data_IF_692592252895
#
_entry.id   IF_692592252895
#
_cell.length_a   1.000
_cell.length_b   1.000
_cell.length_c   1.000
_cell.angle_alpha   90.00
_cell.angle_beta   90.00
_cell.angle_gamma   90.00
#
_symmetry.space_group_name_H-M   'P 1'
#
loop_
_entity.id
_entity.type
_entity.pdbx_description
1 polymer ?
#
# COMPACT_ATOMS: atom_id res chain seq x y z
N UNK A 1 -22.67 43.49 24.86
CA UNK A 1 -22.72 42.72 23.31
C UNK A 1 -23.04 41.46 24.03
N UNK A 2 -23.94 40.75 23.38
CA UNK A 2 -25.22 39.83 23.86
C UNK A 2 -23.74 38.26 23.62
N UNK A 3 -23.69 37.85 24.88
CA UNK A 3 -22.86 36.50 25.53
C UNK A 3 -22.84 35.45 24.18
N UNK A 4 -24.32 35.66 23.53
CA UNK A 4 -24.35 34.62 22.54
C UNK A 4 -23.30 34.80 21.13
N UNK A 5 -23.72 36.07 20.68
CA UNK A 5 -22.90 36.89 19.83
C UNK A 5 -21.32 36.60 19.51
N UNK A 6 -20.84 36.93 20.62
CA UNK A 6 -19.56 37.01 21.23
C UNK A 6 -18.93 35.38 21.06
N UNK A 7 -19.85 34.26 21.69
CA UNK A 7 -19.21 32.88 21.58
C UNK A 7 -19.42 32.66 20.15
N UNK A 8 -20.58 32.82 19.13
CA UNK A 8 -20.29 32.67 17.84
C UNK A 8 -19.22 32.74 17.33
N UNK A 9 -18.89 34.46 17.52
CA UNK A 9 -17.58 35.07 16.55
C UNK A 9 -16.52 34.31 17.02
N UNK A 10 -16.01 34.66 18.47
CA UNK A 10 -15.21 33.30 19.20
C UNK A 10 -14.74 32.10 18.18
N UNK A 11 -16.22 31.25 18.54
CA UNK A 11 -16.35 29.59 17.68
C UNK A 11 -15.62 29.89 15.74
N UNK A 12 -16.10 31.00 15.31
CA UNK A 12 -15.83 31.27 13.59
C UNK A 12 -14.50 31.63 13.46
N UNK A 13 -13.62 32.54 14.43
CA UNK A 13 -11.90 32.85 14.47
C UNK A 13 -11.30 32.07 14.59
N UNK A 14 -11.88 30.74 15.70
CA UNK A 14 -11.41 29.14 15.87
C UNK A 14 -11.57 28.37 14.34
N UNK A 15 -12.41 28.19 14.07
CA UNK A 15 -12.56 27.09 13.18
C UNK A 15 -12.65 27.41 11.46
N UNK A 16 -12.58 28.57 11.57
CA UNK A 16 -12.28 29.08 9.96
C UNK A 16 -11.43 28.65 9.55
N UNK A 17 -10.08 29.34 9.99
CA UNK A 17 -8.28 28.72 9.60
C UNK A 17 -8.50 27.44 9.70
N UNK A 18 -8.68 26.29 10.60
CA UNK A 18 -9.17 25.21 10.82
C UNK A 18 -9.09 24.19 9.58
N UNK A 19 -10.48 24.99 9.01
CA UNK A 19 -11.13 24.31 7.96
C UNK A 19 -10.57 24.76 6.32
N UNK A 20 -9.61 26.30 6.78
CA UNK A 20 -9.10 26.39 5.29
C UNK A 20 -7.70 25.64 5.57
N UNK A 21 -7.01 25.10 6.90
CA UNK A 21 -6.12 24.83 6.27
C UNK A 21 -6.49 23.13 5.95
N UNK A 22 -7.38 22.66 6.44
CA UNK A 22 -7.55 21.30 6.14
C UNK A 22 -8.03 20.93 4.36
N UNK A 23 -8.48 21.86 4.42
CA UNK A 23 -9.11 22.02 2.72
C UNK A 23 -7.58 22.27 2.04
N UNK A 24 -6.47 23.13 2.38
CA UNK A 24 -5.49 23.19 1.72
C UNK A 24 -4.58 21.84 1.68
N UNK A 25 -4.09 21.67 2.99
CA UNK A 25 -3.69 20.08 3.31
C UNK A 25 -4.46 18.76 2.72
N UNK A 26 -5.65 18.79 1.94
CA UNK A 26 -6.27 18.13 1.16
C UNK A 26 -5.74 18.23 -0.28
N UNK A 27 -5.62 19.31 -0.43
CA UNK A 27 -4.81 19.80 -2.36
C UNK A 27 -3.69 19.53 -1.94
N UNK A 28 -2.89 19.55 -1.52
CA UNK A 28 -1.72 18.99 -1.16
C UNK A 28 -1.30 17.65 -1.48
N UNK A 29 -1.87 16.78 -0.64
CA UNK A 29 -2.20 15.39 -0.79
C UNK A 29 -2.74 14.94 -2.15
N UNK A 30 -3.57 15.78 -2.40
CA UNK A 30 -4.05 15.03 -4.12
C UNK A 30 -2.46 15.86 -5.15
N UNK A 31 -1.82 16.70 -5.25
CA UNK A 31 -0.98 16.88 -6.29
C UNK A 31 0.30 15.71 -5.79
N UNK A 32 0.28 15.22 -4.52
CA UNK A 32 1.12 14.37 -4.13
C UNK A 32 0.74 13.08 -4.83
N UNK A 33 -0.57 12.50 -4.94
CA UNK A 33 -0.70 11.72 -5.33
C UNK A 33 -0.96 11.23 -6.90
N UNK A 34 -0.77 12.46 -7.94
CA UNK A 34 -1.13 12.95 -8.87
C UNK A 34 0.37 12.77 -9.27
N UNK A 35 1.09 12.82 -8.46
CA UNK A 35 2.77 12.84 -9.29
C UNK A 35 3.20 11.53 -8.96
N UNK A 36 2.84 10.71 -7.61
CA UNK A 36 2.86 9.41 -7.42
C UNK A 36 2.26 8.44 -8.97
N UNK A 37 0.98 8.61 -9.26
CA UNK A 37 0.73 7.92 -10.42
C UNK A 37 1.22 8.19 -11.68
N UNK A 38 1.45 9.69 -11.86
CA UNK A 38 2.44 10.05 -12.92
C UNK A 38 4.04 9.18 -13.13
N UNK A 39 4.62 9.24 -12.09
CA UNK A 39 5.50 8.30 -12.13
C UNK A 39 5.40 7.01 -12.27
N UNK A 40 4.76 6.72 -12.08
CA UNK A 40 4.19 4.66 -11.33
C UNK A 40 3.92 4.50 -13.22
N UNK A 41 2.88 5.48 -13.92
CA UNK A 41 2.95 5.08 -15.36
C UNK A 41 3.85 5.50 -16.56
N UNK A 42 4.86 6.60 -15.94
CA UNK A 42 5.78 6.36 -16.55
C UNK A 42 6.67 5.57 -16.64
N UNK A 43 7.12 4.47 -15.21
CA UNK A 43 7.93 3.16 -15.21
C UNK A 43 7.29 2.45 -15.76
N UNK A 44 5.99 2.28 -15.61
CA UNK A 44 4.96 0.98 -16.61
C UNK A 44 5.45 0.70 -18.07
N UNK A 45 5.60 2.37 -18.29
CA UNK A 45 5.95 2.09 -20.31
C UNK A 45 8.09 1.75 -20.32
N UNK A 46 8.27 1.43 -19.09
CA UNK A 46 10.28 1.30 -19.83
C UNK A 46 10.13 0.12 -19.86
N UNK A 47 11.63 -0.18 -20.35
CA UNK A 47 12.09 -1.25 -20.81
C UNK A 47 12.14 -1.94 -19.24
N UNK A 48 11.83 -3.34 -18.81
CA UNK A 48 12.42 -3.90 -17.79
C UNK A 48 13.77 -4.07 -17.55
N UNK A 49 14.09 -3.94 -16.35
CA UNK A 49 15.95 -3.91 -15.97
C UNK A 49 15.90 -5.25 -15.55
N UNK A 50 17.17 -6.14 -15.78
CA UNK A 50 17.71 -7.31 -15.61
C UNK A 50 18.23 -7.17 -13.71
N UNK A 51 17.50 -7.38 -13.08
CA UNK A 51 17.61 -7.80 -11.33
C UNK A 51 18.93 -8.42 -11.13
N UNK A 52 20.00 -7.74 -10.44
CA UNK A 52 21.11 -7.95 -9.79
C UNK A 52 21.19 -7.36 -8.73
N UNK A 53 22.61 -8.20 -8.11
CA UNK A 53 22.27 -7.75 -6.81
C UNK A 53 22.77 -6.60 -6.44
N UNK A 54 22.66 -5.68 -5.30
CA UNK A 54 22.86 -4.78 -4.81
C UNK A 54 22.23 -3.28 -5.55
N UNK A 55 22.01 -3.58 -6.86
CA UNK A 55 20.83 -2.51 -7.54
C UNK A 55 20.41 -1.74 -6.88
N UNK A 56 20.50 -0.32 -7.35
CA UNK A 56 19.26 0.53 -6.79
C UNK A 56 18.40 0.78 -7.55
N UNK A 57 16.85 0.71 -6.45
CA UNK A 57 16.06 0.80 -7.88
C UNK A 57 14.28 1.77 -7.12
N UNK A 58 13.70 2.17 -8.50
CA UNK A 58 12.81 2.71 -8.16
C UNK A 58 11.80 1.71 -7.40
N UNK A 59 10.37 2.28 -6.37
CA UNK A 59 9.70 1.80 -6.56
C UNK A 59 8.50 1.72 -7.36
N UNK A 60 8.28 0.20 -7.57
CA UNK A 60 7.47 0.04 -9.11
C UNK A 60 8.29 0.03 -10.34
N UNK A 61 9.61 -0.21 -10.06
CA UNK A 61 10.44 -0.14 -11.38
C UNK A 61 10.42 -1.55 -12.53
N UNK A 62 10.35 -1.30 -12.96
CA UNK A 62 10.09 -2.48 -13.73
C UNK A 62 11.47 -3.38 -14.11
N UNK A 63 11.77 -4.58 -13.75
CA UNK A 63 12.35 -5.46 -13.77
C UNK A 63 12.08 -7.03 -14.23
N UNK A 64 12.99 -8.01 -14.34
CA UNK A 64 12.94 -9.28 -14.87
C UNK A 64 14.20 -10.14 -14.32
N UNK A 65 13.69 -11.18 -14.29
CA UNK A 65 15.02 -12.01 -13.89
C UNK A 65 14.64 -13.54 -14.56
N UNK A 66 15.65 -14.17 -14.08
CA UNK A 66 15.72 -15.64 -14.69
C UNK A 66 15.58 -16.75 -13.47
N UNK A 67 14.99 -17.85 -12.76
CA UNK A 67 15.36 -18.59 -12.04
C UNK A 67 14.42 -19.54 -11.73
N UNK A 68 14.24 -20.36 -10.78
CA UNK A 68 13.59 -21.24 -10.01
C UNK A 68 12.53 -21.15 -8.71
N UNK A 69 11.42 -21.22 -8.90
CA UNK A 69 10.75 -21.25 -7.59
C UNK A 69 11.23 -22.57 -6.73
N UNK A 70 11.37 -21.33 -5.01
CA UNK A 70 11.76 -22.86 -4.26
C UNK A 70 10.54 -22.93 -3.21
N UNK A 71 10.33 -24.39 -2.77
CA UNK A 71 9.27 -25.07 -1.73
C UNK A 71 8.94 -23.82 -0.84
N UNK A 72 9.21 -22.56 -0.18
CA UNK A 72 8.86 -21.55 0.56
C UNK A 72 8.02 -20.82 0.70
N UNK A 73 6.69 -21.00 0.63
CA UNK A 73 5.78 -19.89 0.46
C UNK A 73 5.47 -19.43 1.74
N UNK A 74 5.07 -18.06 2.09
CA UNK A 74 4.58 -17.39 2.86
C UNK A 74 3.49 -16.71 2.57
N UNK A 75 2.24 -16.52 3.54
CA UNK A 75 0.84 -15.97 3.79
C UNK A 75 1.33 -14.51 4.31
N UNK A 76 0.83 -13.65 3.58
CA UNK A 76 0.51 -12.38 4.57
C UNK A 76 -0.66 -12.20 4.69
N UNK A 77 -1.12 -12.13 6.42
CA UNK A 77 -2.76 -12.15 6.69
C UNK A 77 -3.18 -11.36 6.90
N UNK A 78 -4.37 -10.88 6.87
CA UNK A 78 -5.45 -9.69 7.11
C UNK A 78 -5.11 -8.92 5.70
N UNK A 79 -4.72 -9.53 4.39
CA UNK A 79 -5.17 -8.48 2.99
C UNK A 79 -6.80 -8.71 3.00
N UNK A 80 -7.25 -7.34 2.56
CA UNK A 80 -8.45 -6.91 1.80
C UNK A 80 -8.64 -6.65 0.71
N UNK A 81 -9.30 -7.73 -0.08
CA UNK A 81 -9.39 -7.24 -1.50
C UNK A 81 -10.45 -7.24 -2.09
N UNK A 82 -11.40 -5.85 -2.51
CA UNK A 82 -12.75 -5.82 -3.17
C UNK A 82 -13.60 -6.29 -1.82
N UNK A 83 -13.35 -5.89 -0.76
CA UNK A 83 -14.05 -6.02 0.28
C UNK A 83 -14.12 -7.72 1.11
N UNK A 84 -13.28 -8.26 0.38
CA UNK A 84 -13.18 -9.84 0.59
C UNK A 84 -11.71 -10.01 1.61
N UNK A 85 -11.77 -10.77 2.81
CA UNK A 85 -10.53 -10.97 3.16
C UNK A 85 -9.87 -12.36 2.91
N UNK A 86 -8.42 -12.16 3.07
CA UNK A 86 -7.66 -13.31 2.51
C UNK A 86 -6.22 -13.23 2.43
N UNK A 87 -5.15 -13.47 1.82
CA UNK A 87 -3.79 -13.89 1.84
C UNK A 87 -3.14 -12.91 0.91
N UNK A 88 -2.02 -11.79 0.77
CA UNK A 88 -1.01 -12.10 -0.27
C UNK A 88 -0.02 -13.55 0.14
N UNK A 89 0.41 -13.69 -1.23
CA UNK A 89 0.98 -14.76 -1.41
C UNK A 89 2.16 -14.28 -1.90
N UNK A 90 3.77 -14.80 -1.22
CA UNK A 90 4.97 -14.71 -1.20
C UNK A 90 5.62 -15.64 -1.60
N UNK A 91 6.23 -16.04 -2.90
CA UNK A 91 6.82 -17.12 -2.97
C UNK A 91 8.49 -17.19 -3.43
N UNK A 92 8.87 -17.95 -2.50
CA UNK A 92 10.72 -17.71 -2.71
C UNK A 92 10.97 -18.03 -4.14
N UNK A 93 11.68 -17.28 -4.46
CA UNK A 93 12.15 -17.35 -6.06
C UNK A 93 13.96 -17.30 -5.91
N UNK A 94 14.54 -18.21 -6.41
CA UNK A 94 16.38 -18.53 -6.36
C UNK A 94 16.80 -18.06 -7.95
N UNK A 95 17.03 -16.68 -7.80
CA UNK A 95 17.49 -16.03 -9.26
C UNK A 95 18.87 -17.13 -9.44
N UNK A 96 19.41 -17.16 -10.95
CA UNK A 96 20.64 -17.73 -12.04
C UNK A 96 21.65 -17.44 -11.24
N UNK A 97 21.95 -16.41 -10.61
CA UNK A 97 23.19 -15.52 -10.11
C UNK A 97 23.39 -16.29 -8.69
N UNK A 98 22.34 -16.47 -8.12
CA UNK A 98 22.40 -17.67 -6.77
C UNK A 98 21.49 -16.55 -5.39
N UNK A 99 20.95 -15.33 -5.78
CA UNK A 99 20.34 -14.53 -4.80
C UNK A 99 19.36 -14.98 -5.26
N UNK A 100 18.33 -14.36 -4.26
CA UNK A 100 17.07 -14.94 -3.58
C UNK A 100 15.83 -13.81 -3.83
N UNK A 101 14.65 -14.14 -4.22
CA UNK A 101 13.70 -12.58 -3.70
C UNK A 101 12.54 -13.54 -3.56
N UNK A 102 11.85 -12.61 -2.75
CA UNK A 102 9.66 -13.03 -2.46
C UNK A 102 9.20 -12.13 -4.00
N UNK A 103 8.73 -13.61 -4.30
CA UNK A 103 7.58 -13.07 -5.78
C UNK A 103 5.86 -12.87 -4.94
N UNK A 104 5.76 -11.60 -5.11
CA UNK A 104 4.14 -11.10 -5.04
C UNK A 104 3.21 -11.83 -5.89
N UNK A 105 2.51 -13.27 -5.73
CA UNK A 105 2.02 -13.95 -6.69
C UNK A 105 0.55 -13.27 -6.58
N UNK A 106 0.39 -12.58 -5.56
CA UNK A 106 -1.23 -11.74 -5.75
C UNK A 106 -1.69 -12.37 -4.16
N UNK A 107 -2.96 -11.79 -4.55
CA UNK A 107 -4.08 -11.93 -3.75
C UNK A 107 -5.17 -13.69 -3.54
N UNK A 108 -5.50 -13.91 -2.74
CA UNK A 108 -6.12 -15.33 -2.71
C UNK A 108 -6.98 -15.77 -1.47
N UNK A 109 -8.18 -15.49 -1.64
CA UNK A 109 -9.47 -14.88 -0.79
C UNK A 109 -9.59 -16.41 -0.11
N UNK A 110 -9.60 -16.03 1.45
CA UNK A 110 -9.51 -16.68 2.57
C UNK A 110 -10.52 -17.78 2.43
N UNK A 111 -10.62 -19.10 2.21
CA UNK A 111 -12.00 -20.07 2.10
C UNK A 111 -12.22 -20.12 4.00
N UNK A 112 -13.62 -19.32 3.88
CA UNK A 112 -14.21 -19.29 5.26
C UNK A 112 -14.66 -20.63 6.32
N UNK A 113 -14.93 -21.84 5.01
CA UNK A 113 -15.59 -23.03 5.37
C UNK A 113 -13.97 -23.94 6.04
N UNK A 114 -13.10 -24.02 4.47
CA UNK A 114 -11.69 -24.63 5.36
C UNK A 114 -10.91 -23.46 6.27
N UNK A 115 -10.75 -23.86 7.28
CA UNK A 115 -9.78 -23.09 8.26
C UNK A 115 -8.46 -23.26 7.51
N UNK A 116 -7.85 -23.62 6.54
CA UNK A 116 -6.38 -24.01 5.94
C UNK A 116 -5.77 -22.55 4.97
N UNK A 117 -4.87 -22.96 5.02
CA UNK A 117 -4.18 -21.79 4.15
C UNK A 117 -4.35 -22.39 2.30
N UNK A 118 -4.78 -21.46 1.39
CA UNK A 118 -4.90 -21.93 0.49
C UNK A 118 -3.80 -22.91 -0.34
N UNK A 119 -3.78 -23.73 -1.21
CA UNK A 119 -3.06 -24.50 -1.94
C UNK A 119 -2.77 -23.56 -2.92
N UNK A 120 -1.12 -23.37 -3.07
CA UNK A 120 -0.57 -22.71 -4.40
C UNK A 120 0.17 -23.75 -4.97
N UNK A 121 0.53 -23.64 -5.93
CA UNK A 121 0.68 -24.55 -7.02
C UNK A 121 2.23 -24.06 -6.97
N UNK A 122 3.59 -25.06 -7.31
CA UNK A 122 4.94 -24.92 -7.04
C UNK A 122 4.98 -24.90 -8.72
N UNK A 123 5.63 -23.92 -9.28
CA UNK A 123 6.28 -24.27 -11.06
C UNK A 123 7.77 -24.70 -10.55
N UNK A 124 7.90 -25.72 -11.47
CA UNK A 124 9.02 -26.58 -11.22
C UNK A 124 9.91 -26.24 -12.30
N UNK A 125 9.48 -25.67 -12.94
CA UNK A 125 10.62 -25.08 -14.28
C UNK A 125 11.20 -24.04 -14.16
N UNK A 126 12.70 -24.09 -14.66
CA UNK A 126 13.13 -22.27 -14.71
C UNK A 126 12.42 -21.61 -15.72
N UNK A 127 12.16 -20.35 -15.33
CA UNK A 127 11.52 -19.47 -16.04
C UNK A 127 12.21 -17.95 -15.90
N UNK A 128 11.82 -17.34 -17.31
CA UNK A 128 11.74 -15.48 -17.10
C UNK A 128 10.90 -15.37 -16.32
N UNK A 129 10.50 -14.64 -15.81
CA UNK A 129 9.43 -13.93 -15.13
C UNK A 129 9.59 -11.98 -14.97
N UNK A 130 8.89 -11.62 -15.14
CA UNK A 130 8.43 -10.05 -15.43
C UNK A 130 7.91 -9.43 -14.08
N UNK A 131 8.33 -8.25 -13.53
CA UNK A 131 7.42 -7.77 -12.84
C UNK A 131 7.89 -6.52 -12.62
N UNK A 132 7.64 -5.81 -11.29
CA UNK A 132 8.43 -4.88 -10.72
C UNK A 132 8.61 -4.99 -8.93
N UNK A 133 9.83 -3.70 -9.04
CA UNK A 133 10.00 -3.52 -7.68
C UNK A 133 9.19 -3.46 -6.62
N UNK A 134 8.61 -3.86 -5.72
CA UNK A 134 7.85 -3.54 -4.66
C UNK A 134 8.51 -3.08 -3.39
N UNK A 135 8.56 -2.19 -2.69
CA UNK A 135 9.59 -1.69 -1.48
C UNK A 135 7.71 -1.17 -0.58
N UNK A 136 7.74 -2.26 0.72
CA UNK A 136 7.02 -2.15 1.57
C UNK A 136 7.81 -1.67 2.69
N UNK A 137 7.07 -0.39 3.42
CA UNK A 137 6.79 0.33 4.58
C UNK A 137 7.22 -0.44 5.44
N UNK A 138 7.53 -0.46 6.49
CA UNK A 138 7.55 -1.59 7.65
C UNK A 138 6.55 -1.25 8.82
N UNK A 139 5.32 -1.12 9.14
CA UNK A 139 4.91 -0.50 9.70
C UNK A 139 5.32 -1.14 11.19
N UNK A 140 5.66 0.20 12.53
CA UNK A 140 6.20 0.39 13.34
C UNK A 140 4.74 -0.18 14.48
N UNK A 141 3.57 -0.24 14.21
CA UNK A 141 2.69 -0.84 15.11
C UNK A 141 1.95 -2.32 14.71
N UNK A 142 2.41 -2.87 13.68
CA UNK A 142 2.73 -4.62 13.71
C UNK A 142 3.38 -4.83 14.45
N UNK A 143 3.26 -5.66 15.66
CA UNK A 143 3.79 -6.68 16.32
C UNK A 143 3.94 -7.90 15.79
N UNK A 144 5.06 -8.75 15.89
CA UNK A 144 5.25 -9.91 15.24
C UNK A 144 4.62 -10.83 16.25
N UNK A 145 3.27 -11.24 15.63
CA UNK A 145 2.59 -12.16 17.01
C UNK A 145 3.26 -13.99 16.23
N UNK A 146 3.23 -14.20 16.75
CA UNK A 146 3.73 -15.94 16.37
C UNK A 146 2.35 -16.44 16.00
N UNK A 147 2.06 -16.61 14.75
CA UNK A 147 1.10 -17.73 14.36
C UNK A 147 1.06 -19.04 14.82
N UNK A 148 -0.32 -19.50 15.04
CA UNK A 148 -0.11 -20.93 14.53
C UNK A 148 0.56 -22.10 13.20
N UNK A 149 0.69 -21.27 12.34
CA UNK A 149 1.35 -22.04 10.99
C UNK A 149 2.48 -20.89 10.98
N UNK A 150 3.24 -21.32 10.50
CA UNK A 150 4.99 -20.78 10.65
C UNK A 150 4.70 -19.88 8.85
N UNK A 151 4.23 -20.37 8.46
CA UNK A 151 4.10 -19.73 6.61
C UNK A 151 3.53 -18.53 6.84
N UNK A 152 2.61 -18.07 8.14
CA UNK A 152 1.87 -16.84 8.32
C UNK A 152 2.46 -15.86 8.87
N UNK A 153 2.54 -14.91 8.35
CA UNK A 153 3.37 -13.12 8.66
C UNK A 153 2.06 -12.10 8.57
N UNK A 154 2.29 -11.22 9.73
CA UNK A 154 1.62 -9.52 9.42
C UNK A 154 1.79 -8.99 8.84
N UNK A 155 3.47 -9.06 8.08
CA UNK A 155 3.87 -8.08 7.17
C UNK A 155 5.24 -8.47 6.73
N UNK A 156 5.05 -8.33 5.07
CA UNK A 156 6.42 -8.70 5.02
C UNK A 156 8.05 -8.03 5.88
N UNK A 157 8.61 -8.51 5.69
CA UNK A 157 10.38 -7.80 6.54
C UNK A 157 10.89 -8.83 5.84
N UNK A 158 11.88 -8.42 4.98
CA UNK A 158 12.95 -9.54 4.62
C UNK A 158 13.91 -9.71 5.54
N UNK A 159 14.04 -8.98 6.47
CA UNK A 159 15.23 -9.18 7.52
C UNK A 159 14.88 -10.26 8.49
N UNK A 160 13.34 -10.23 8.83
CA UNK A 160 12.76 -10.90 10.03
C UNK A 160 12.58 -12.39 8.87
N UNK A 161 12.48 -12.73 7.99
CA UNK A 161 12.77 -13.75 6.70
C UNK A 161 14.13 -14.44 7.17
N UNK A 162 15.02 -13.99 7.12
CA UNK A 162 15.86 -14.55 6.96
C UNK A 162 16.12 -15.42 8.05
N UNK A 163 15.68 -14.47 9.34
CA UNK A 163 16.03 -15.53 10.39
C UNK A 163 14.97 -16.57 10.96
N UNK A 164 13.84 -16.39 10.68
CA UNK A 164 12.73 -17.65 10.17
C UNK A 164 12.96 -18.72 9.80
N UNK A 165 13.83 -18.38 8.26
CA UNK A 165 14.08 -19.34 7.25
C UNK A 165 15.55 -19.67 6.99
N UNK A 166 16.15 -20.64 7.91
CA UNK A 166 17.78 -21.41 8.05
C UNK A 166 18.07 -22.00 6.91
N UNK A 167 17.45 -21.78 5.21
CA UNK A 167 18.08 -22.13 4.37
C UNK A 167 18.33 -20.58 3.74
N UNK A 168 18.04 -19.23 4.06
CA UNK A 168 18.26 -17.72 3.64
C UNK A 168 19.89 -17.24 4.59
N UNK A 169 20.09 -18.34 5.75
CA UNK A 169 21.12 -17.98 6.34
C UNK A 169 22.56 -17.64 5.34
N UNK A 170 23.15 -16.54 5.40
CA UNK A 170 24.21 -16.56 4.48
C UNK A 170 24.16 -16.24 2.59
N UNK A 171 22.60 -16.04 2.71
CA UNK A 171 22.64 -16.11 1.57
C UNK A 171 21.84 -14.55 1.02
N UNK A 172 22.02 -13.79 0.01
CA UNK A 172 21.74 -12.81 -0.36
C UNK A 172 20.37 -13.00 -0.84
N UNK A 173 19.20 -12.01 0.04
CA UNK A 173 17.92 -11.83 0.14
C UNK A 173 17.65 -10.69 -0.47
N UNK A 174 17.09 -9.99 -1.92
CA UNK A 174 16.50 -8.74 -1.85
C UNK A 174 15.43 -8.38 -1.11
N UNK A 175 16.19 -7.52 -0.28
CA UNK A 175 14.74 -6.22 0.88
C UNK A 175 14.23 -5.88 0.26
N UNK A 176 13.62 -6.04 -1.28
CA UNK A 176 11.69 -5.60 -1.67
C UNK A 176 10.95 -7.23 -1.83
N UNK A 177 9.77 -7.10 -2.70
CA UNK A 177 9.08 -7.78 -3.18
C UNK A 177 9.18 -7.56 -4.61
N UNK A 178 9.46 -9.02 -5.04
CA UNK A 178 9.04 -9.21 -7.03
C UNK A 178 7.44 -9.08 -6.98
N UNK A 179 6.70 -7.76 -7.43
CA UNK A 179 5.42 -7.69 -7.49
C UNK A 179 5.32 -8.64 -9.22
N UNK A 180 4.65 -9.62 -9.22
CA UNK A 180 4.52 -10.88 -10.32
C UNK A 180 3.73 -9.83 -11.74
N UNK A 181 4.52 -9.60 -13.02
CA UNK A 181 3.55 -9.19 -13.71
C UNK A 181 2.12 -9.86 -13.89
N UNK A 182 0.93 -8.52 -13.80
CA UNK A 182 -0.47 -9.57 -14.63
C UNK A 182 -0.60 -10.65 -15.46
N UNK A 183 0.26 -10.45 -16.42
CA UNK A 183 0.20 -11.58 -17.59
C UNK A 183 0.68 -12.74 -17.10
N UNK A 184 1.28 -13.18 -16.27
CA UNK A 184 2.00 -14.00 -15.72
C UNK A 184 0.94 -15.20 -15.64
N UNK A 185 0.89 -16.17 -15.71
CA UNK A 185 -0.17 -17.69 -15.46
C UNK A 185 -0.04 -17.91 -13.95
N UNK A 186 0.97 -17.60 -13.32
CA UNK A 186 1.00 -18.05 -11.71
C UNK A 186 0.43 -16.77 -10.83
N UNK A 187 0.26 -15.71 -11.53
CA UNK A 187 -0.14 -14.18 -11.02
C UNK A 187 -1.74 -14.76 -10.15
N UNK A 188 -1.80 -14.36 -8.60
CA UNK A 188 -3.26 -14.03 -8.57
C UNK A 188 -3.74 -13.02 -8.59
N UNK A 189 -5.20 -12.71 -7.84
CA UNK A 189 -5.91 -11.15 -8.40
C UNK A 189 -4.62 -10.00 -7.66
N UNK A 190 -4.66 -9.34 -8.17
CA UNK A 190 -3.82 -7.62 -8.20
C UNK A 190 -4.23 -7.46 -6.78
N UNK A 191 -3.58 -7.15 -5.97
CA UNK A 191 -4.00 -6.45 -4.78
C UNK A 191 -2.89 -5.38 -4.14
N UNK A 192 -1.60 -4.80 -4.97
CA UNK A 192 -0.92 -3.59 -4.69
C UNK A 192 -1.44 -2.60 -5.70
N UNK A 193 -1.11 -1.15 -4.67
CA UNK A 193 -1.94 0.18 -5.93
C UNK A 193 -0.78 0.91 -5.34
N UNK A 194 -0.60 1.90 -6.41
CA UNK A 194 0.86 2.75 -6.10
C UNK A 194 0.21 3.59 -5.20
N UNK A 195 -1.05 4.02 -4.79
CA UNK A 195 -1.77 5.02 -3.89
C UNK A 195 -3.06 4.19 -3.39
N UNK A 196 -3.27 4.33 -1.60
CA UNK A 196 -4.16 3.89 -1.39
C UNK A 196 -5.47 4.42 -1.83
N UNK A 197 -5.01 6.14 -1.69
CA UNK A 197 -6.46 7.04 -1.89
C UNK A 197 -6.39 7.68 -2.97
N UNK A 198 -7.08 7.76 -3.63
CA UNK A 198 -7.01 8.80 -4.97
C UNK A 198 -6.83 10.22 -5.13
N UNK A 199 -6.27 10.88 -5.97
CA UNK A 199 -6.04 12.31 -6.20
C UNK A 199 -7.59 12.78 -5.75
N UNK A 200 -8.43 12.50 -6.65
CA UNK A 200 -9.80 12.68 -6.58
C UNK A 200 -11.05 13.05 -5.28
N UNK A 201 -10.83 11.83 -4.45
CA UNK A 201 -11.21 11.56 -3.65
C UNK A 201 -10.33 12.37 -2.15
N UNK A 202 -9.32 13.08 -2.44
CA UNK A 202 -8.84 14.31 -1.43
C UNK A 202 -9.02 15.50 -1.88
N UNK A 203 -9.18 15.83 -3.50
CA UNK A 203 -10.53 16.82 -3.73
C UNK A 203 -11.77 16.99 -3.31
N UNK A 204 -12.58 15.88 -3.40
CA UNK A 204 -13.26 15.44 -2.82
C UNK A 204 -13.85 16.18 -1.29
N UNK A 205 -12.74 15.88 -0.14
CA UNK A 205 -12.23 16.27 1.00
C UNK A 205 -12.27 17.74 0.88
N UNK A 206 -11.50 17.98 0.15
CA UNK A 206 -10.98 19.62 0.06
C UNK A 206 -12.22 20.45 -0.12
N UNK A 207 -13.16 20.33 -1.03
CA UNK A 207 -14.12 20.68 -1.36
C UNK A 207 -15.18 20.46 -0.21
N UNK A 208 -15.36 19.35 0.79
CA UNK A 208 -15.95 19.73 1.70
C UNK A 208 -15.72 20.32 2.90
N UNK A 209 -14.12 20.02 3.55
CA UNK A 209 -13.38 21.71 4.06
C UNK A 209 -13.75 22.98 4.38
N UNK A 210 -13.96 23.80 2.68
CA UNK A 210 -14.11 24.47 1.73
C UNK A 210 -15.67 24.89 2.02
N UNK A 211 -16.58 24.30 1.62
CA UNK A 211 -17.64 24.10 2.26
C UNK A 211 -18.25 24.30 3.24
N UNK A 212 -17.98 23.61 4.96
CA UNK A 212 -17.50 23.87 5.54
C UNK A 212 -17.65 25.41 6.14
N UNK A 213 -16.27 25.76 5.77
CA UNK A 213 -15.87 27.25 5.88
C UNK A 213 -16.92 28.11 5.52
N UNK A 214 -17.86 28.34 4.61
CA UNK A 214 -18.89 28.78 3.68
C UNK A 214 -19.72 28.75 4.53
N UNK A 215 -20.28 27.95 5.04
CA UNK A 215 -21.38 27.41 5.68
C UNK A 215 -20.92 28.06 7.15
N UNK A 216 -19.86 27.96 8.38
CA UNK A 216 -19.79 28.52 9.30
C UNK A 216 -19.31 29.73 8.49
N UNK A 217 -19.05 30.53 8.16
CA UNK A 217 -18.54 32.09 7.88
C UNK A 217 -20.65 32.65 7.36
N UNK A 218 -21.42 32.07 6.83
CA UNK A 218 -22.25 32.93 6.32
C UNK A 218 -23.61 32.39 7.81
N UNK A 219 -23.83 31.47 8.72
CA UNK A 219 -24.22 31.38 9.55
C UNK A 219 -23.57 32.44 10.67
N UNK A 220 -22.51 32.69 10.48
CA UNK A 220 -22.02 33.70 11.96
C UNK A 220 -22.52 34.94 11.58
N UNK A 221 -22.40 35.32 10.21
CA UNK A 221 -22.91 36.59 10.08
C UNK A 221 -24.27 36.80 10.00
N UNK A 222 -25.15 35.81 9.53
CA UNK A 222 -26.45 35.55 10.10
C UNK A 222 -26.90 35.48 10.99
N UNK A 223 -26.17 34.95 11.95
CA UNK A 223 -26.48 35.26 13.62
C UNK A 223 -25.88 36.34 14.63
N UNK A 224 -25.02 37.13 13.47
CA UNK A 224 -24.74 38.27 14.08
C UNK A 224 -25.51 39.25 13.36
N UNK A 225 -26.23 39.74 12.77
CA UNK A 225 -26.97 40.48 11.47
C UNK A 225 -28.40 40.46 12.20
N UNK A 226 -28.94 38.98 13.05
CA UNK A 226 -30.46 38.73 13.50
C UNK A 226 -30.50 40.01 15.21
N UNK A 227 -31.57 40.65 14.94
CA UNK A 227 -31.73 41.55 15.71
C UNK A 227 -31.84 40.45 16.98
N UNK A 228 -31.56 40.58 18.22
CA UNK A 228 -31.99 39.74 19.10
C UNK A 228 -33.51 40.46 19.81
N UNK A 229 -34.35 39.73 19.85
CA UNK A 229 -35.56 39.56 20.30
C UNK A 229 -35.31 39.64 21.87
#
# INVERSE_FOLDING_TARGET
MNNFKTKILIFAIIFVPITISLGMWQIERANEKKLIIANYDKLLVSAPIVLQKNQMLDNWQPIETIGTYEDTIVYEDNAINNGKAGFKVYHLFRNDDGTFIFVHRGFIERNLIKNNLPEVEIPAEKKLIYGTALFKQNNTFVKNIEESDSRIIQEFNASLLIDKYPMLKDKYLHPFLFNLDLRDVNKYQPIEKPVNMTASKHIGYAIQWFGLCAALIILTIYAYRRKGE
#
